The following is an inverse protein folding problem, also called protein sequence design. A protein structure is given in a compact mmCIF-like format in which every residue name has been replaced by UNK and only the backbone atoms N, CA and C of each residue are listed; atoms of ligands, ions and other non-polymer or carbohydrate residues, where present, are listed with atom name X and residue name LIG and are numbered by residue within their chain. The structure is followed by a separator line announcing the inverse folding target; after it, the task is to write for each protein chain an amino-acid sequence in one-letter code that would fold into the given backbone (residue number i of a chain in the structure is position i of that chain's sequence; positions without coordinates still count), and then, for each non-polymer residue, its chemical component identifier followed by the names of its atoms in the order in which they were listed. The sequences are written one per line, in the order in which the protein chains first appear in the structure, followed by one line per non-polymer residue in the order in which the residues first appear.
data_IF_099062627944
#
_entry.id   IF_099062627944
#
_cell.length_a   1.000
_cell.length_b   1.000
_cell.length_c   1.000
_cell.angle_alpha   90.00
_cell.angle_beta   90.00
_cell.angle_gamma   90.00
#
_symmetry.space_group_name_H-M   'P 1'
#
loop_
_entity.id
_entity.type
_entity.pdbx_description
1 polymer ?
#
# COMPACT_ATOMS: atom_id res chain seq x y z
N UNK A 1 -7.19 1.45 -6.49
CA UNK A 1 -6.81 1.11 -5.18
C UNK A 1 -7.69 1.38 -4.01
N UNK A 2 -8.02 0.44 -3.19
CA UNK A 2 -8.65 0.25 -2.03
C UNK A 2 -8.69 -0.41 -0.79
N UNK A 3 -9.32 -0.53 0.40
CA UNK A 3 -9.65 -1.47 1.30
C UNK A 3 -9.32 -3.31 0.82
N UNK A 4 -9.24 -4.02 1.45
CA UNK A 4 -9.90 -5.23 0.80
C UNK A 4 -11.57 -6.02 1.05
N UNK A 5 -12.49 -4.89 1.32
CA UNK A 5 -13.65 -5.39 1.00
C UNK A 5 -14.29 -6.21 0.04
N UNK A 6 -15.24 -7.64 0.21
CA UNK A 6 -15.91 -7.85 -0.82
C UNK A 6 -16.98 -6.83 -1.20
N UNK A 7 -18.12 -6.39 -0.58
CA UNK A 7 -18.78 -5.66 -1.32
C UNK A 7 -18.09 -4.58 -2.40
N UNK A 8 -16.91 -3.90 -2.19
CA UNK A 8 -15.84 -2.74 -2.46
C UNK A 8 -15.76 -3.97 -4.30
N UNK A 9 -15.16 -4.87 -3.99
CA UNK A 9 -14.83 -5.12 -5.09
C UNK A 9 -16.50 -5.64 -6.09
N UNK A 10 -17.34 -5.78 -5.27
CA UNK A 10 -18.61 -6.26 -6.38
C UNK A 10 -19.16 -4.92 -6.63
N UNK A 11 -19.09 -4.24 -6.07
CA UNK A 11 -19.42 -2.47 -6.60
C UNK A 11 -19.02 -1.94 -7.62
N UNK A 12 -17.66 -2.45 -7.96
CA UNK A 12 -16.69 -2.12 -9.04
C UNK A 12 -16.76 -2.64 -10.01
N UNK A 13 -16.72 -3.99 -9.69
CA UNK A 13 -17.33 -5.15 -10.96
C UNK A 13 -18.76 -4.90 -11.62
N UNK A 14 -19.69 -4.40 -10.64
CA UNK A 14 -20.94 -4.11 -11.02
C UNK A 14 -21.25 -2.77 -11.96
N UNK A 15 -20.23 -2.28 -11.74
CA UNK A 15 -20.42 -0.66 -12.34
C UNK A 15 -19.33 -0.53 -13.18
N UNK A 16 -18.31 -1.09 -13.39
CA UNK A 16 -16.84 -0.57 -14.24
C UNK A 16 -16.95 -2.41 -15.23
N UNK A 17 -17.59 -3.22 -14.80
CA UNK A 17 -16.88 -4.35 -15.55
C UNK A 17 -15.94 -4.91 -14.72
N UNK A 18 -14.86 -5.84 -15.49
CA UNK A 18 -13.92 -6.64 -15.35
C UNK A 18 -12.72 -5.97 -15.21
N UNK A 19 -12.37 -5.06 -13.84
CA UNK A 19 -11.55 -4.28 -13.58
C UNK A 19 -10.39 -4.64 -12.68
N UNK A 20 -9.18 -4.42 -12.47
CA UNK A 20 -8.21 -4.92 -11.88
C UNK A 20 -8.36 -3.82 -10.49
N UNK A 21 -8.87 -4.77 -9.33
CA UNK A 21 -8.57 -4.00 -8.26
C UNK A 21 -7.27 -4.40 -7.24
N UNK A 22 -6.60 -3.51 -7.38
CA UNK A 22 -5.36 -3.13 -6.32
C UNK A 22 -6.00 -2.88 -5.00
N UNK A 23 -5.39 -3.93 -3.76
CA UNK A 23 -5.09 -3.85 -2.45
C UNK A 23 -4.16 -2.71 -2.24
N UNK A 24 -4.52 -1.65 -1.06
CA UNK A 24 -3.73 -0.96 -0.13
C UNK A 24 -2.75 -1.71 0.49
N UNK A 25 -1.78 -1.34 0.53
CA UNK A 25 -0.54 -1.83 1.30
C UNK A 25 -0.31 -1.50 3.17
N UNK A 26 -0.77 -0.04 3.26
CA UNK A 26 -1.70 -0.01 4.51
C UNK A 26 -2.42 -0.34 4.91
N UNK A 27 -3.95 -0.89 4.22
CA UNK A 27 -4.84 -1.56 4.76
C UNK A 27 -4.68 -2.98 4.95
N UNK A 28 -3.56 -3.64 4.27
CA UNK A 28 -3.16 -4.83 4.68
C UNK A 28 -2.47 -4.97 5.80
N UNK A 29 -1.91 -3.73 5.86
CA UNK A 29 -0.82 -4.12 7.68
C UNK A 29 -2.24 -3.70 8.78
N UNK A 30 -2.58 -2.69 8.55
CA UNK A 30 -3.89 -2.72 9.48
C UNK A 30 -4.93 -3.94 9.64
N UNK A 31 -4.98 -4.77 8.85
CA UNK A 31 -5.59 -6.20 8.77
C UNK A 31 -4.36 -7.23 9.55
N UNK A 32 -3.18 -6.76 8.95
CA UNK A 32 -2.28 -8.38 9.51
C UNK A 32 -2.34 -7.68 10.96
N UNK A 33 -1.83 -6.21 11.65
CA UNK A 33 -1.10 -5.95 12.67
C UNK A 33 -2.08 -6.15 13.99
N UNK A 34 -3.30 -6.91 14.19
CA UNK A 34 -3.71 -7.20 15.23
C UNK A 34 -3.91 -8.38 15.06
N UNK A 35 -3.40 -9.11 13.86
CA UNK A 35 -3.84 -10.81 14.17
C UNK A 35 -2.06 -11.57 14.50
N UNK A 36 -1.39 -10.80 14.61
CA UNK A 36 -0.03 -10.71 15.17
C UNK A 36 0.26 -10.34 15.93
N UNK A 37 -0.34 -9.38 16.90
CA UNK A 37 -0.68 -9.01 18.07
C UNK A 37 -0.28 -10.15 19.50
N UNK A 38 -0.20 -11.20 19.37
CA UNK A 38 -0.11 -12.66 20.32
C UNK A 38 0.66 -12.71 20.13
N UNK A 39 1.90 -13.01 19.28
CA UNK A 39 2.46 -13.37 19.04
C UNK A 39 4.37 -12.76 19.17
N UNK A 40 5.00 -13.65 19.55
CA UNK A 40 6.30 -12.83 20.53
C UNK A 40 6.86 -11.62 19.50
N UNK A 41 8.06 -10.54 19.78
CA UNK A 41 8.12 -9.69 19.09
C UNK A 41 9.22 -9.75 18.29
N UNK A 42 9.64 -10.94 18.44
CA UNK A 42 11.03 -11.24 17.23
C UNK A 42 9.97 -11.78 16.13
N UNK A 43 8.86 -12.62 16.12
CA UNK A 43 8.27 -12.92 14.97
C UNK A 43 6.56 -11.91 14.62
N UNK A 44 6.51 -10.96 15.47
CA UNK A 44 6.64 -9.64 14.93
C UNK A 44 6.72 -8.93 14.15
N UNK A 45 8.09 -8.60 14.38
CA UNK A 45 9.61 -8.00 13.68
C UNK A 45 9.25 -8.54 12.36
N UNK A 46 9.65 -10.20 12.20
CA UNK A 46 9.99 -10.96 11.38
C UNK A 46 8.69 -10.72 10.23
N UNK A 47 7.61 -10.80 10.83
CA UNK A 47 6.07 -11.29 9.74
C UNK A 47 6.34 -9.60 9.08
N UNK A 48 6.37 -8.45 9.38
CA UNK A 48 6.32 -7.21 8.87
C UNK A 48 7.63 -6.70 8.42
N UNK A 49 8.94 -7.22 8.88
CA UNK A 49 10.14 -6.78 7.80
C UNK A 49 9.95 -7.70 6.52
N UNK A 50 9.62 -8.65 6.65
CA UNK A 50 9.20 -9.92 5.22
C UNK A 50 8.12 -9.43 4.35
N UNK A 51 7.13 -9.04 5.17
CA UNK A 51 5.88 -8.14 4.14
C UNK A 51 6.45 -7.34 3.85
N UNK A 52 7.34 -6.14 4.26
CA UNK A 52 7.54 -5.42 3.69
C UNK A 52 8.60 -5.29 2.64
N UNK A 53 9.56 -6.68 2.65
CA UNK A 53 10.84 -6.74 1.84
C UNK A 53 9.56 -6.79 0.52
N UNK A 54 8.57 -8.50 0.45
CA UNK A 54 8.13 -8.63 -0.54
C UNK A 54 7.10 -7.42 -1.13
N UNK A 55 6.55 -6.39 -0.82
CA UNK A 55 5.84 -5.10 -1.03
C UNK A 55 6.96 -4.53 -2.48
N UNK A 56 8.26 -5.03 -2.36
CA UNK A 56 9.07 -4.50 -3.28
C UNK A 56 9.51 -5.16 -4.54
N UNK A 57 8.91 -6.62 -4.53
CA UNK A 57 8.62 -7.12 -5.67
C UNK A 57 8.43 -6.34 -7.13
N UNK A 58 9.31 -6.48 -8.30
CA UNK A 58 9.29 -5.99 -9.40
C UNK A 58 8.16 -6.66 -10.34
N UNK A 59 7.78 -7.70 -10.40
CA UNK A 59 6.84 -8.58 -11.41
C UNK A 59 6.29 -9.59 -10.44
N UNK A 60 5.32 -10.03 -10.72
CA UNK A 60 4.44 -11.00 -10.41
C UNK A 60 5.26 -12.32 -9.93
N UNK A 61 6.19 -12.93 -10.85
CA UNK A 61 7.01 -14.09 -10.77
C UNK A 61 7.87 -13.53 -9.46
N UNK A 62 8.53 -12.75 -9.26
CA UNK A 62 9.33 -12.65 -7.91
C UNK A 62 8.45 -12.60 -6.78
N UNK A 63 7.21 -12.10 -7.03
CA UNK A 63 6.46 -12.08 -5.96
C UNK A 63 6.05 -13.16 -5.45
N UNK A 64 5.45 -14.34 -6.18
CA UNK A 64 5.28 -15.62 -6.18
C UNK A 64 6.62 -16.12 -5.67
N UNK A 65 8.23 -16.46 -5.85
CA UNK A 65 8.86 -17.03 -5.01
C UNK A 65 9.32 -16.50 -4.37
N UNK A 66 9.60 -14.99 -4.32
CA UNK A 66 9.24 -14.52 -2.83
C UNK A 66 8.79 -14.56 -1.20
N UNK A 67 7.21 -14.61 -1.87
CA UNK A 67 6.02 -15.48 -1.42
C UNK A 67 6.60 -16.89 -0.73
N UNK A 68 6.64 -17.39 -1.43
CA UNK A 68 6.31 -18.97 -1.30
C UNK A 68 8.04 -19.22 -0.29
N UNK A 69 9.22 -18.62 -0.67
CA UNK A 69 10.11 -18.46 0.41
C UNK A 69 9.97 -17.98 1.71
N UNK A 70 9.28 -16.78 1.79
CA UNK A 70 8.78 -16.19 3.21
C UNK A 70 7.94 -17.11 4.21
N UNK A 71 7.11 -17.76 3.28
CA UNK A 71 6.28 -18.60 4.38
C UNK A 71 7.04 -20.29 4.42
N UNK A 72 8.12 -20.17 3.94
CA UNK A 72 8.94 -21.52 4.20
C UNK A 72 10.26 -20.99 5.21
N UNK A 73 9.99 -19.66 5.63
CA UNK A 73 10.90 -19.13 6.49
C UNK A 73 9.90 -19.14 7.74
N UNK A 74 8.50 -18.32 7.56
CA UNK A 74 7.36 -18.54 8.80
C UNK A 74 7.83 -19.66 9.82
N UNK A 75 7.18 -20.74 8.71
CA UNK A 75 7.12 -22.41 9.06
C UNK A 75 8.67 -22.49 9.88
N UNK A 76 9.72 -22.16 9.40
CA UNK A 76 11.04 -22.76 10.43
C UNK A 76 11.10 -21.77 11.57
N UNK A 77 10.56 -20.61 11.56
CA UNK A 77 10.70 -19.84 12.63
C UNK A 77 9.28 -19.75 13.75
N UNK A 78 8.71 -21.29 13.21
CA UNK A 78 7.70 -21.19 14.56
C UNK A 78 6.42 -20.23 14.60
N UNK A 79 6.11 -19.88 13.10
CA UNK A 79 4.73 -18.91 12.84
C UNK A 79 3.68 -19.63 13.04
N UNK A 80 2.62 -19.46 13.73
CA UNK A 80 1.25 -20.81 13.15
C UNK A 80 1.07 -20.31 12.47
N UNK A 81 0.45 -22.08 11.70
CA UNK A 81 0.04 -22.53 10.44
C UNK A 81 -1.48 -22.10 10.67
N UNK A 82 -2.43 -21.44 11.27
CA UNK A 82 -3.56 -20.66 10.83
C UNK A 82 -3.63 -18.99 10.25
N UNK A 83 -2.05 -18.64 10.92
CA UNK A 83 -1.74 -17.07 10.10
C UNK A 83 -1.04 -17.25 8.94
N UNK A 84 -0.34 -18.09 8.86
CA UNK A 84 0.26 -18.83 7.59
C UNK A 84 -0.33 -19.01 6.72
N UNK A 85 -1.86 -20.05 6.73
CA UNK A 85 -2.67 -19.83 6.00
C UNK A 85 -3.83 -18.77 5.54
N UNK A 86 -4.07 -17.83 6.71
CA UNK A 86 -5.10 -16.85 6.02
C UNK A 86 -3.91 -15.95 5.42
N UNK A 87 -2.68 -15.84 5.96
CA UNK A 87 -1.98 -14.80 4.62
C UNK A 87 -2.01 -15.26 3.42
N UNK A 88 -1.56 -16.68 3.01
CA UNK A 88 -1.34 -17.43 1.83
C UNK A 88 -2.73 -17.19 1.09
N UNK A 89 -4.14 -17.20 1.71
CA UNK A 89 -5.17 -17.45 1.04
C UNK A 89 -5.27 -16.00 1.31
N UNK A 90 -5.41 -14.86 1.24
CA UNK A 90 -5.60 -13.62 1.54
C UNK A 90 -5.07 -13.01 0.63
N UNK A 91 -3.82 -13.14 0.69
CA UNK A 91 -2.71 -11.75 0.39
C UNK A 91 -1.38 -12.29 -0.88
N UNK A 92 -1.34 -13.77 -0.74
CA UNK A 92 -0.09 -14.45 -2.03
C UNK A 92 -1.14 -14.89 -3.05
N UNK A 93 -2.02 -16.19 -2.69
CA UNK A 93 -2.75 -16.59 -3.55
C UNK A 93 -4.61 -16.15 -3.96
N UNK A 94 -4.72 -15.13 -2.89
CA UNK A 94 -6.20 -14.47 -2.89
C UNK A 94 -6.74 -13.44 -4.08
N UNK A 95 -7.80 -12.60 -3.81
CA UNK A 95 -8.71 -11.83 -4.03
C UNK A 95 -7.61 -10.65 -3.88
N UNK A 96 -7.04 -10.75 -2.55
CA UNK A 96 -6.26 -9.39 -2.25
C UNK A 96 -4.32 -9.14 -2.79
N UNK A 97 -4.01 -9.91 -3.59
CA UNK A 97 -2.35 -10.43 -3.69
C UNK A 97 -2.02 -8.76 -4.52
N UNK A 98 -3.25 -8.34 -4.79
CA UNK A 98 -2.48 -7.44 -5.88
C UNK A 98 -1.92 -6.15 -5.10
N UNK A 99 -0.81 -6.23 -4.08
CA UNK A 99 -0.41 -5.10 -2.92
C UNK A 99 1.22 -4.80 -3.71
N UNK A 100 2.01 -5.47 -4.32
CA UNK A 100 2.67 -5.39 -4.23
C UNK A 100 3.50 -4.12 -5.54
N UNK A 101 4.95 -3.80 -5.26
CA UNK A 101 5.19 -2.50 -6.34
C UNK A 101 5.17 -2.85 -8.05
N UNK A 102 5.13 -4.14 -8.15
CA UNK A 102 5.05 -5.08 -9.69
C UNK A 102 4.01 -4.88 -9.95
N UNK A 103 2.65 -4.48 -9.39
CA UNK A 103 1.62 -5.03 -9.99
C UNK A 103 1.02 -3.93 -10.56
N UNK A 104 1.34 -2.94 -10.86
CA UNK A 104 0.92 -1.73 -11.06
C UNK A 104 2.08 -0.66 -11.46
N UNK A 105 1.31 0.43 -12.52
CA UNK A 105 2.59 1.40 -12.84
C UNK A 105 2.32 2.70 -11.85
N UNK A 106 1.31 2.28 -10.93
CA UNK A 106 0.94 3.66 -9.99
C UNK A 106 1.35 3.31 -8.69
N UNK A 107 1.97 4.23 -7.59
CA UNK A 107 2.29 4.25 -6.22
C UNK A 107 1.44 2.69 -5.75
N UNK A 108 2.17 1.75 -4.96
CA UNK A 108 1.55 0.94 -3.68
C UNK A 108 0.97 1.52 -2.78
N UNK A 109 1.36 3.31 -2.42
CA UNK A 109 1.45 3.18 -0.71
C UNK A 109 0.03 4.65 -1.07
N UNK A 110 -0.70 4.28 0.14
CA UNK A 110 -1.96 5.30 0.45
C UNK A 110 -1.32 6.73 0.48
N UNK A 111 -0.09 6.82 0.72
CA UNK A 111 0.26 8.48 1.34
C UNK A 111 -0.33 9.71 0.54
N UNK A 112 -0.73 9.81 -0.45
CA UNK A 112 -2.00 10.79 -0.91
C UNK A 112 -3.08 10.63 -0.25
N UNK A 113 -3.85 9.51 -0.82
CA UNK A 113 -5.03 9.29 0.47
C UNK A 113 -4.93 9.61 1.92
N UNK A 114 -3.88 9.29 2.95
CA UNK A 114 -3.36 9.75 4.41
C UNK A 114 -3.75 11.21 4.29
N UNK A 115 -2.47 11.50 3.37
CA UNK A 115 -2.24 13.02 3.41
C UNK A 115 -3.21 13.75 3.70
N UNK A 116 -4.25 13.58 2.51
CA UNK A 116 -5.94 14.07 2.28
C UNK A 116 -6.73 13.82 3.46
N UNK A 117 -6.80 12.62 4.00
CA UNK A 117 -7.52 12.51 4.94
C UNK A 117 -7.25 13.25 6.33
N UNK A 118 -5.88 13.21 6.49
CA UNK A 118 -5.38 14.26 7.76
C UNK A 118 -5.33 15.93 7.69
N UNK A 119 -5.03 16.19 6.08
CA UNK A 119 -5.63 17.57 6.02
C UNK A 119 -6.98 17.73 6.19
N UNK A 120 -8.15 16.95 6.00
CA UNK A 120 -9.34 16.58 6.22
C UNK A 120 -9.53 16.89 7.83
N UNK A 121 -9.14 15.94 8.38
CA UNK A 121 -9.13 15.72 9.68
C UNK A 121 -8.52 16.95 10.39
N UNK A 122 -7.77 17.58 9.95
CA UNK A 122 -6.71 18.64 10.98
C UNK A 122 -7.51 19.97 10.63
N UNK A 123 -7.98 20.21 9.06
CA UNK A 123 -8.64 21.72 8.69
C UNK A 123 -10.18 21.65 8.69
N UNK A 124 -10.65 20.70 8.57
CA UNK A 124 -11.87 20.93 8.44
C UNK A 124 -12.90 20.53 9.53
N UNK A 125 -12.19 19.40 10.42
CA UNK A 125 -12.88 18.71 11.45
C UNK A 125 -12.02 18.90 12.78
N UNK A 126 -11.07 19.49 12.95
CA UNK A 126 -10.16 20.06 13.73
C UNK A 126 -10.11 18.02 14.94
N UNK A 127 -10.34 17.55 13.94
CA UNK A 127 -10.44 16.02 15.08
C UNK A 127 -11.52 16.04 15.63
N UNK A 128 -12.46 16.90 15.74
CA UNK A 128 -13.60 17.09 16.92
C UNK A 128 -15.14 16.11 16.21
N UNK A 129 -15.34 15.66 16.69
CA UNK A 129 -16.91 14.92 16.74
C UNK A 129 -17.97 15.96 16.74
N UNK A 130 -18.31 16.17 15.47
CA UNK A 130 -19.54 17.34 14.87
C UNK A 130 -20.62 17.46 15.08
N UNK A 131 -21.60 17.75 15.55
CA UNK A 131 -23.19 17.92 15.38
C UNK A 131 -23.31 17.76 13.98
N UNK A 132 -24.30 16.84 13.64
CA UNK A 132 -24.38 16.84 11.60
C UNK A 132 -24.62 18.14 11.22
N UNK A 133 -25.55 19.11 12.12
CA UNK A 133 -25.62 20.38 11.34
C UNK A 133 -24.48 21.00 10.91
N UNK A 134 -23.34 21.14 11.66
CA UNK A 134 -22.10 21.74 11.66
C UNK A 134 -20.79 20.63 10.62
N UNK A 135 -21.51 19.36 10.64
CA UNK A 135 -20.42 18.64 9.76
C UNK A 135 -21.11 19.05 8.30
N UNK A 136 -22.29 19.04 8.03
CA UNK A 136 -22.74 19.37 7.30
C UNK A 136 -22.16 20.81 6.10
N UNK A 137 -22.35 21.92 7.61
CA UNK A 137 -21.62 23.55 6.99
C UNK A 137 -20.15 23.25 6.75
N UNK A 138 -19.32 22.62 7.33
CA UNK A 138 -18.31 22.05 7.37
C UNK A 138 -17.51 21.41 6.08
N UNK A 139 -18.67 20.65 6.04
CA UNK A 139 -18.00 20.08 4.51
C UNK A 139 -18.12 20.71 3.09
N UNK A 140 -19.49 21.41 3.18
CA UNK A 140 -19.78 22.48 1.89
C UNK A 140 -18.51 23.27 1.78
N UNK A 141 -18.25 23.93 3.07
CA UNK A 141 -16.98 24.76 3.09
C UNK A 141 -15.82 24.16 2.28
N UNK A 142 -15.59 22.85 2.98
CA UNK A 142 -14.33 22.44 2.61
C UNK A 142 -14.60 21.84 1.45
N UNK A 143 -15.54 21.31 0.39
CA UNK A 143 -15.69 20.87 -0.73
C UNK A 143 -15.63 22.04 -1.86
N UNK A 144 -15.98 23.46 -1.16
CA UNK A 144 -15.80 25.15 -2.03
C UNK A 144 -13.92 24.87 -2.19
N UNK A 145 -13.32 24.64 -0.95
CA UNK A 145 -12.32 25.03 -0.67
C UNK A 145 -11.04 24.00 -1.58
N UNK A 146 -11.73 22.98 -1.64
CA UNK A 146 -11.33 21.85 -2.67
C UNK A 146 -11.43 22.15 -4.14
N UNK A 147 -12.08 22.29 -4.16
CA UNK A 147 -12.79 22.41 -5.78
C UNK A 147 -12.26 23.24 -6.17
N UNK A 148 -11.26 24.61 -5.60
CA UNK A 148 -10.73 25.45 -6.09
C UNK A 148 -9.22 25.68 -5.73
N UNK A 149 -8.64 25.08 -4.57
CA UNK A 149 -7.14 24.80 -4.49
C UNK A 149 -6.53 23.58 -5.66
N UNK A 150 -5.44 24.57 -6.46
CA UNK A 150 -4.84 23.52 -7.49
C UNK A 150 -4.28 22.15 -6.39
N UNK A 151 -4.53 21.56 -6.67
CA UNK A 151 -4.30 20.39 -5.83
C UNK A 151 -3.61 18.95 -6.40
N UNK A 152 -3.55 19.79 -7.86
CA UNK A 152 -2.20 19.18 -8.46
C UNK A 152 -1.98 20.56 -9.96
N UNK A 153 -0.86 21.14 -8.88
CA UNK A 153 0.67 21.12 -9.50
C UNK A 153 1.09 20.17 -10.02
N UNK A 154 0.89 19.48 -11.09
CA UNK A 154 1.88 18.71 -11.85
C UNK A 154 2.61 19.60 -12.11
N UNK A 155 3.63 20.27 -12.03
CA UNK A 155 4.69 20.52 -12.42
C UNK A 155 5.43 18.95 -12.62
N UNK A 156 5.32 19.38 -13.56
CA UNK A 156 6.12 18.54 -14.96
C UNK A 156 6.97 18.24 -14.57
N UNK A 157 7.32 16.99 -13.91
CA UNK A 157 9.01 16.57 -13.41
C UNK A 157 9.75 16.53 -13.90
N UNK A 158 10.29 17.85 -14.69
CA UNK A 158 11.58 17.81 -15.48
C UNK A 158 12.38 17.48 -15.41
N UNK A 159 12.29 15.89 -15.90
CA UNK A 159 13.78 15.36 -15.85
C UNK A 159 14.91 15.72 -16.71
N UNK A 160 15.75 16.43 -15.72
CA UNK A 160 16.90 17.24 -16.11
C UNK A 160 17.63 16.13 -17.05
N UNK A 161 19.40 16.70 -17.44
CA UNK A 161 20.35 15.59 -17.64
C UNK A 161 21.08 15.18 -16.59
N UNK A 162 21.27 16.21 -15.45
CA UNK A 162 21.60 15.70 -14.05
C UNK A 162 21.14 14.19 -13.69
N UNK A 163 19.41 14.19 -13.74
CA UNK A 163 18.66 13.22 -13.28
C UNK A 163 19.36 12.21 -13.75
N UNK A 164 19.40 12.07 -15.51
CA UNK A 164 19.69 10.97 -15.92
C UNK A 164 21.33 10.38 -15.49
N UNK A 165 21.97 11.73 -15.64
CA UNK A 165 23.14 10.99 -15.28
C UNK A 165 23.35 10.81 -13.54
N UNK A 166 22.88 11.02 -12.94
CA UNK A 166 22.61 10.58 -12.02
C UNK A 166 22.02 9.27 -11.51
N UNK A 167 21.07 8.94 -12.60
CA UNK A 167 20.45 7.30 -13.05
C UNK A 167 21.92 6.64 -13.55
N UNK A 168 22.40 7.09 -14.39
CA UNK A 168 23.33 5.77 -14.89
C UNK A 168 24.75 5.69 -14.51
N UNK A 169 25.37 7.07 -13.66
CA UNK A 169 26.16 6.65 -12.66
C UNK A 169 25.38 5.67 -11.92
N UNK A 170 24.24 5.90 -11.35
CA UNK A 170 24.12 4.85 -10.43
C UNK A 170 23.50 3.25 -10.62
N UNK A 171 23.40 3.35 -11.74
CA UNK A 171 23.57 1.45 -12.66
C UNK A 171 24.99 1.54 -12.92
N UNK A 172 25.80 2.08 -13.37
CA UNK A 172 27.32 1.69 -13.40
C UNK A 172 28.03 1.20 -11.97
N UNK A 173 27.83 2.29 -10.98
CA UNK A 173 28.38 1.79 -9.48
C UNK A 173 27.75 0.30 -8.85
N UNK A 174 26.58 0.09 -9.72
CA UNK A 174 25.55 -1.34 -9.23
C UNK A 174 26.12 -2.47 -10.16
N UNK A 175 27.23 -2.15 -10.94
CA UNK A 175 27.32 -3.24 -12.05
C UNK A 175 29.15 -3.33 -11.85
N UNK A 176 29.54 -2.62 -10.96
CA UNK A 176 31.06 -2.77 -10.65
C UNK A 176 31.31 -3.67 -8.95
N UNK A 177 29.98 -3.13 -8.71
CA UNK A 177 29.75 -3.59 -6.84
C UNK A 177 29.31 -5.67 -7.17
N UNK A 178 29.02 -6.00 -8.12
CA UNK A 178 28.54 -7.07 -8.94
C UNK A 178 29.12 -8.06 -9.50
N UNK A 179 30.50 -7.51 -10.05
CA UNK A 179 31.90 -8.05 -10.91
C UNK A 179 32.95 -7.88 -9.62
N UNK A 180 33.36 -7.29 -8.49
CA UNK A 180 34.23 -7.94 -7.65
C UNK A 180 33.50 -9.19 -6.83
#
# INVERSE_FOLDING_TARGET
MGDGAASLTKAVTDTFGDIDRFMCFWHLKEKVLPKIKSFSKTQQELIITDINHLKRAIDDDEFTVAGELMIESWKANGIEEVFIEYFSREYLNGPLRKWYSGCTEFGTTNNGLEKKNCTIKDTVTLRQRLPIRQLFQKLVTAAEVFSTSPDYNIEEMKITNEDYKSAYDFKQLKVKSLLL
#
